data_IF_054653274611
#
_entry.id   IF_054653274611
#
_cell.length_a   1.000
_cell.length_b   1.000
_cell.length_c   1.000
_cell.angle_alpha   90.00
_cell.angle_beta   90.00
_cell.angle_gamma   90.00
#
_symmetry.space_group_name_H-M   'P 1'
#
loop_
_entity.id
_entity.type
_entity.pdbx_description
1 polymer ?
#
# COMPACT_ATOMS: atom_id res chain seq x y z
N UNK A 1 -3.38 0.97 22.21
CA UNK A 1 -4.58 0.08 22.10
C UNK A 1 -4.13 -0.62 20.79
N UNK A 2 -3.84 -2.14 21.16
CA UNK A 2 -3.16 -2.69 19.82
C UNK A 2 -3.81 -3.98 19.85
N UNK A 3 -5.35 -4.22 19.83
CA UNK A 3 -6.25 -5.27 19.75
C UNK A 3 -5.82 -6.39 19.19
N UNK A 4 -5.43 -6.28 17.87
CA UNK A 4 -6.04 -6.96 16.47
C UNK A 4 -4.29 -7.42 16.59
N UNK A 5 -3.57 -8.24 16.91
CA UNK A 5 -2.89 -8.87 15.74
C UNK A 5 -3.70 -10.39 14.98
N UNK A 6 -3.71 -10.25 13.61
CA UNK A 6 -4.33 -10.82 12.97
C UNK A 6 -3.56 -12.23 12.94
N UNK A 7 -4.02 -12.99 13.80
CA UNK A 7 -3.81 -14.52 13.56
C UNK A 7 -3.96 -14.82 11.89
N UNK A 8 -3.13 -15.79 11.21
CA UNK A 8 -3.47 -15.86 10.13
C UNK A 8 -4.77 -17.11 9.92
N UNK A 9 -4.68 -18.05 10.98
CA UNK A 9 -5.75 -18.75 10.99
C UNK A 9 -7.09 -18.01 11.12
N UNK A 10 -7.15 -16.80 11.32
CA UNK A 10 -8.64 -15.93 11.39
C UNK A 10 -8.55 -15.04 10.52
N UNK A 11 -8.21 -15.35 9.18
CA UNK A 11 -8.17 -14.53 7.66
C UNK A 11 -9.45 -14.20 7.45
N UNK A 12 -10.22 -15.42 7.70
CA UNK A 12 -11.65 -15.62 7.25
C UNK A 12 -12.78 -14.33 8.21
N UNK A 13 -12.24 -14.47 9.45
CA UNK A 13 -13.00 -12.98 10.23
C UNK A 13 -12.62 -12.13 10.04
N UNK A 14 -11.28 -11.67 9.64
CA UNK A 14 -10.75 -10.55 9.06
C UNK A 14 -11.50 -10.10 8.27
N UNK A 15 -11.70 -10.59 7.03
CA UNK A 15 -12.11 -10.37 6.00
C UNK A 15 -13.73 -9.73 6.15
N UNK A 16 -14.37 -11.00 6.87
CA UNK A 16 -15.94 -10.29 7.22
C UNK A 16 -16.26 -9.20 7.48
N UNK A 17 -15.17 -8.46 8.62
CA UNK A 17 -14.90 -7.62 9.63
C UNK A 17 -14.89 -6.33 8.26
N UNK A 18 -14.14 -7.06 7.66
CA UNK A 18 -13.87 -5.97 6.64
C UNK A 18 -14.75 -5.55 5.47
N UNK A 19 -15.38 -6.82 5.11
CA UNK A 19 -16.81 -6.30 4.52
C UNK A 19 -18.29 -5.93 5.17
N UNK A 20 -17.91 -6.17 5.86
CA UNK A 20 -19.51 -5.87 7.09
C UNK A 20 -18.97 -3.59 7.35
N UNK A 21 -17.78 -3.43 7.41
CA UNK A 21 -17.70 -2.44 7.68
C UNK A 21 -17.35 -1.30 6.13
N UNK A 22 -16.91 -2.05 5.33
CA UNK A 22 -17.23 -1.31 3.85
C UNK A 22 -18.68 -1.10 3.54
N UNK A 23 -19.55 -2.22 3.40
CA UNK A 23 -21.32 -2.15 3.42
C UNK A 23 -21.34 -0.67 4.47
N UNK A 24 -21.44 -0.48 5.14
CA UNK A 24 -21.62 0.20 6.76
C UNK A 24 -21.17 1.84 5.48
N UNK A 25 -20.18 1.59 5.15
CA UNK A 25 -19.50 3.14 4.55
C UNK A 25 -19.93 3.25 2.69
N UNK A 26 -20.83 2.54 2.13
CA UNK A 26 -21.13 2.43 1.06
C UNK A 26 -22.12 3.81 0.97
N UNK A 27 -21.40 4.60 -0.14
CA UNK A 27 -21.54 5.86 -0.77
C UNK A 27 -20.79 6.98 -0.28
N UNK A 28 -19.77 6.65 0.71
CA UNK A 28 -18.62 7.21 1.04
C UNK A 28 -17.51 7.51 0.42
N UNK A 29 -16.87 8.28 0.14
CA UNK A 29 -15.34 7.94 -0.39
C UNK A 29 -14.54 7.69 1.00
N UNK A 30 -14.00 6.18 0.50
CA UNK A 30 -13.16 5.43 1.91
C UNK A 30 -11.53 5.33 1.19
N UNK A 31 -10.53 5.84 1.95
CA UNK A 31 -9.26 6.03 1.68
C UNK A 31 -8.60 5.07 2.79
N UNK A 32 -7.99 3.48 2.18
CA UNK A 32 -7.66 2.73 3.39
C UNK A 32 -6.51 2.48 3.11
N UNK A 33 -5.62 2.77 4.47
CA UNK A 33 -3.83 2.36 4.21
C UNK A 33 -3.44 1.00 4.74
N UNK A 34 -3.12 -0.04 3.96
CA UNK A 34 -2.77 -1.12 4.07
C UNK A 34 -1.61 -0.99 4.75
N UNK A 35 -0.94 -2.18 5.83
CA UNK A 35 0.06 -2.71 6.90
C UNK A 35 0.51 -1.26 7.65
N UNK A 36 -0.03 -1.02 8.37
CA UNK A 36 0.31 0.26 9.85
C UNK A 36 1.65 -0.82 10.09
N UNK A 37 1.61 -1.76 10.09
CA UNK A 37 2.50 -3.21 10.52
C UNK A 37 2.24 -4.38 9.46
N UNK A 38 3.20 -5.25 9.50
CA UNK A 38 2.90 -6.28 8.82
C UNK A 38 3.20 -6.16 7.37
N UNK A 39 2.59 -7.05 6.48
CA UNK A 39 2.71 -6.86 5.20
C UNK A 39 1.92 -7.66 4.35
N UNK A 40 1.82 -8.35 2.85
CA UNK A 40 1.02 -8.84 2.44
C UNK A 40 1.68 -10.55 2.55
N UNK A 41 0.67 -11.37 3.34
CA UNK A 41 1.40 -13.03 3.48
C UNK A 41 0.41 -13.68 2.50
N UNK A 42 -0.46 -13.91 1.51
CA UNK A 42 -0.36 -14.75 0.53
C UNK A 42 -1.17 -13.83 -0.48
N UNK A 43 -0.65 -14.63 -1.46
CA UNK A 43 -1.81 -14.32 -3.01
C UNK A 43 -3.21 -14.24 -3.10
N UNK A 44 -3.43 -14.87 -2.05
CA UNK A 44 -5.34 -14.56 -1.79
C UNK A 44 -5.94 -13.52 -1.18
N UNK A 45 -4.89 -13.20 -0.28
CA UNK A 45 -5.12 -12.01 0.34
C UNK A 45 -4.92 -10.61 -0.52
N UNK A 46 -4.10 -10.86 -1.60
CA UNK A 46 -3.99 -9.67 -2.19
C UNK A 46 -5.35 -9.21 -3.57
N UNK A 47 -5.75 -11.20 -3.67
CA UNK A 47 -7.03 -11.09 -4.52
C UNK A 47 -8.77 -11.47 -3.92
N UNK A 48 -8.49 -10.98 -2.37
CA UNK A 48 -9.04 -10.01 -1.48
C UNK A 48 -9.72 -8.98 -1.59
N UNK A 49 -8.61 -8.24 -1.99
CA UNK A 49 -8.81 -6.84 -2.23
C UNK A 49 -9.36 -6.57 -3.49
N UNK A 50 -9.04 -7.57 -4.71
CA UNK A 50 -9.14 -7.23 -5.93
C UNK A 50 -10.84 -7.32 -5.73
N UNK A 51 -11.44 -8.16 -5.16
CA UNK A 51 -12.68 -8.41 -4.84
C UNK A 51 -13.38 -7.25 -4.42
N UNK A 52 -12.57 -6.56 -2.92
CA UNK A 52 -13.25 -5.38 -2.11
C UNK A 52 -13.21 -3.85 -3.29
N UNK A 53 -12.34 -4.04 -4.05
CA UNK A 53 -12.25 -3.16 -4.96
C UNK A 53 -13.18 -2.54 -6.16
N UNK A 54 -14.11 -4.26 -6.54
CA UNK A 54 -14.99 -4.62 -8.03
C UNK A 54 -16.43 -4.41 -6.52
N UNK A 55 -16.52 -4.57 -5.39
CA UNK A 55 -17.53 -4.52 -5.18
C UNK A 55 -17.74 -3.11 -4.38
N UNK A 56 -16.81 -2.10 -3.76
CA UNK A 56 -17.06 -1.12 -3.41
C UNK A 56 -16.16 -0.06 -3.87
N UNK A 57 -16.53 0.17 -5.29
CA UNK A 57 -16.39 1.62 -6.28
C UNK A 57 -15.56 2.84 -5.46
N UNK A 58 -16.67 3.06 -4.39
CA UNK A 58 -16.41 4.31 -3.33
C UNK A 58 -14.98 4.00 -2.31
N UNK A 59 -14.28 2.96 -2.69
CA UNK A 59 -13.06 2.14 -1.76
C UNK A 59 -11.59 2.48 -2.33
N UNK A 60 -10.85 3.29 -2.31
CA UNK A 60 -9.02 3.07 -2.87
C UNK A 60 -8.43 2.94 -1.50
N UNK A 61 -7.13 2.38 -2.10
CA UNK A 61 -6.44 1.60 -0.95
C UNK A 61 -5.06 1.94 -1.88
N UNK A 62 -4.42 2.03 -0.51
CA UNK A 62 -2.85 2.33 -0.43
C UNK A 62 -1.70 2.17 0.65
N UNK A 63 -1.15 1.56 0.11
CA UNK A 63 0.19 1.03 1.24
C UNK A 63 1.43 0.73 0.41
N UNK A 64 2.40 0.06 1.28
CA UNK A 64 3.66 -0.30 1.16
C UNK A 64 4.10 -1.99 0.94
N UNK A 65 4.77 -2.62 0.44
CA UNK A 65 5.18 -4.09 0.79
C UNK A 65 6.98 -4.25 0.67
N UNK A 66 7.06 -5.00 1.34
CA UNK A 66 8.61 -5.70 0.97
C UNK A 66 8.68 -6.85 0.25
N UNK A 67 7.58 -7.19 -0.56
CA UNK A 67 7.54 -8.32 -1.24
C UNK A 67 7.97 -7.82 -2.44
N UNK A 68 8.71 -8.62 -3.67
CA UNK A 68 9.67 -7.94 -4.79
C UNK A 68 9.58 -8.99 -5.93
N UNK A 69 9.19 -8.88 -7.52
CA UNK A 69 9.46 -9.26 -8.29
C UNK A 69 10.41 -10.48 -8.42
N UNK A 70 11.84 -9.93 -7.81
CA UNK A 70 13.30 -10.26 -7.89
C UNK A 70 13.59 -11.52 -7.06
N UNK A 71 12.66 -11.55 -5.99
CA UNK A 71 13.05 -12.04 -4.86
C UNK A 71 13.27 -13.65 -5.13
N UNK A 72 14.32 -14.03 -4.00
CA UNK A 72 14.71 -15.75 -4.35
C UNK A 72 13.57 -16.50 -3.86
N UNK A 73 12.39 -15.65 -2.89
CA UNK A 73 11.37 -16.44 -2.49
C UNK A 73 10.40 -16.41 -3.30
N UNK A 74 9.82 -17.81 -3.83
CA UNK A 74 8.64 -17.47 -4.64
C UNK A 74 7.29 -17.04 -4.38
N UNK A 75 7.09 -17.29 -3.00
CA UNK A 75 5.76 -16.46 -2.61
C UNK A 75 5.59 -14.65 -2.54
N UNK A 76 6.86 -14.71 -2.31
CA UNK A 76 7.28 -13.36 -2.06
C UNK A 76 7.32 -12.88 -3.57
N UNK A 77 7.77 -13.23 -4.63
CA UNK A 77 7.42 -13.27 -6.44
C UNK A 77 5.90 -13.32 -7.07
N UNK A 78 5.08 -14.17 -6.40
CA UNK A 78 3.73 -14.59 -6.35
C UNK A 78 3.20 -12.96 -6.21
N UNK A 79 3.47 -13.26 -4.71
CA UNK A 79 2.28 -11.36 -4.09
C UNK A 79 2.78 -10.31 -5.29
N UNK A 80 4.25 -9.83 -5.12
CA UNK A 80 4.56 -8.84 -5.97
C UNK A 80 4.08 -8.76 -7.22
N UNK A 81 3.72 -9.74 -7.85
CA UNK A 81 3.40 -10.15 -9.21
C UNK A 81 2.10 -9.79 -9.28
N UNK A 82 1.30 -10.40 -8.94
CA UNK A 82 0.23 -9.95 -8.25
C UNK A 82 -0.65 -8.75 -7.80
N UNK A 83 0.28 -8.06 -6.53
CA UNK A 83 0.18 -6.40 -6.81
C UNK A 83 0.64 -5.44 -7.95
N UNK A 84 1.66 -6.01 -9.02
CA UNK A 84 1.64 -4.98 -10.10
C UNK A 84 0.13 -5.58 -11.02
N UNK A 85 0.11 -6.83 -11.27
CA UNK A 85 -1.35 -6.60 -11.96
C UNK A 85 -2.62 -5.98 -11.27
N UNK A 86 -2.88 -5.80 -10.17
CA UNK A 86 -3.65 -5.05 -9.20
C UNK A 86 -3.84 -3.61 -9.30
N UNK A 87 -2.63 -3.19 -9.16
CA UNK A 87 -2.34 -1.74 -9.26
C UNK A 87 -2.67 -1.50 -10.67
N UNK A 88 -1.82 -1.93 -12.03
CA UNK A 88 -2.01 -1.58 -13.11
C UNK A 88 -3.71 -1.86 -13.59
N UNK A 89 -4.18 -2.41 -13.28
CA UNK A 89 -5.71 -2.76 -13.18
C UNK A 89 -6.68 -1.32 -12.55
N UNK A 90 -6.45 -1.13 -11.43
CA UNK A 90 -6.99 -0.11 -10.67
C UNK A 90 -6.38 1.25 -10.33
N UNK A 91 -5.52 1.68 -11.30
CA UNK A 91 -4.17 2.48 -11.18
C UNK A 91 -4.61 4.16 -10.02
N UNK A 92 -5.98 4.50 -9.92
CA UNK A 92 -6.17 5.83 -9.13
C UNK A 92 -6.77 4.67 -8.08
N UNK A 93 -6.78 3.75 -7.33
CA UNK A 93 -7.64 3.07 -6.65
C UNK A 93 -6.85 2.11 -5.63
N UNK A 94 -5.39 1.57 -6.40
CA UNK A 94 -5.19 0.42 -5.48
C UNK A 94 -3.41 1.16 -5.79
N UNK A 95 -3.17 1.66 -4.80
CA UNK A 95 -1.63 1.95 -4.59
C UNK A 95 -0.52 1.50 -3.97
N UNK A 96 -0.21 0.15 -4.14
CA UNK A 96 0.77 -0.22 -3.29
C UNK A 96 2.01 0.00 -3.98
N UNK A 97 3.23 0.81 -3.36
CA UNK A 97 4.43 0.92 -3.50
C UNK A 97 5.50 -0.35 -3.27
N UNK A 98 6.60 -0.42 -3.16
CA UNK A 98 7.34 -1.38 -3.16
C UNK A 98 8.38 -0.82 -2.29
N UNK A 99 8.72 -1.19 -1.49
CA UNK A 99 9.60 -1.13 -0.38
C UNK A 99 11.53 -1.46 -1.05
N UNK A 100 12.29 -0.16 -1.17
CA UNK A 100 13.32 -0.25 -1.14
C UNK A 100 13.79 -1.14 -2.91
N UNK A 101 12.69 -0.96 -3.93
CA UNK A 101 13.17 -1.31 -4.94
C UNK A 101 13.29 -0.14 -5.82
N UNK A 102 15.35 -0.19 -5.83
CA UNK A 102 15.66 0.78 -7.02
C UNK A 102 15.30 0.69 -8.40
N UNK A 103 14.94 -0.20 -8.58
CA UNK A 103 14.31 -0.33 -10.22
C UNK A 103 13.08 0.49 -10.81
N UNK A 104 12.20 0.02 -9.50
CA UNK A 104 10.61 0.95 -9.57
C UNK A 104 10.43 2.46 -9.28
N UNK A 105 9.76 3.10 -10.28
CA UNK A 105 9.88 4.63 -9.69
C UNK A 105 8.68 4.77 -8.77
N UNK A 106 7.69 3.68 -9.00
CA UNK A 106 6.12 3.38 -7.73
C UNK A 106 7.28 2.87 -6.95
N UNK A 107 7.94 3.10 -6.04
CA UNK A 107 8.69 2.54 -4.90
C UNK A 107 8.78 3.66 -3.70
N UNK A 108 9.14 3.23 -2.19
CA UNK A 108 9.49 4.09 -1.59
C UNK A 108 10.32 3.44 -0.76
N UNK A 109 11.35 3.99 -0.76
CA UNK A 109 13.08 3.82 -0.15
C UNK A 109 13.07 4.61 1.09
N UNK A 110 14.41 4.14 2.18
CA UNK A 110 14.59 4.73 3.06
C UNK A 110 16.04 5.38 2.88
N UNK A 111 16.42 6.75 3.02
CA UNK A 111 17.54 7.41 3.33
C UNK A 111 17.97 7.98 4.52
N UNK A 112 19.58 8.29 4.56
CA UNK A 112 19.87 8.81 5.31
C UNK A 112 20.09 10.56 4.78
N UNK A 113 21.10 10.66 3.95
CA UNK A 113 21.52 11.98 3.76
C UNK A 113 21.70 12.07 2.09
N UNK A 114 20.90 11.54 1.57
CA UNK A 114 21.00 11.22 -0.05
C UNK A 114 20.04 12.81 -0.63
N UNK A 115 20.55 13.65 -1.21
CA UNK A 115 19.37 14.73 -1.52
C UNK A 115 18.37 13.97 -2.93
N UNK A 116 17.29 13.91 -2.97
CA UNK A 116 16.17 14.34 -3.74
C UNK A 116 16.39 13.87 -5.35
N UNK A 117 16.47 13.22 -6.36
CA UNK A 117 16.44 13.65 -7.47
C UNK A 117 15.51 14.40 -8.21
N UNK A 118 15.60 15.34 -8.24
CA UNK A 118 14.87 16.25 -9.03
C UNK A 118 13.75 15.58 -10.15
N UNK A 119 12.73 15.41 -10.01
CA UNK A 119 11.54 15.09 -11.37
C UNK A 119 11.27 13.37 -10.92
N UNK A 120 12.32 12.72 -10.15
CA UNK A 120 12.54 11.30 -10.39
C UNK A 120 11.79 10.87 -8.27
N UNK A 121 12.23 11.33 -7.59
CA UNK A 121 12.20 11.35 -5.98
C UNK A 121 11.71 12.54 -5.62
N UNK A 122 11.00 12.25 -4.17
CA UNK A 122 10.74 13.29 -3.15
C UNK A 122 10.51 13.10 -2.11
N UNK A 123 11.34 13.69 -0.89
CA UNK A 123 11.10 13.13 0.46
C UNK A 123 9.46 13.04 1.25
N UNK A 124 9.07 12.29 1.68
CA UNK A 124 7.87 11.98 2.34
C UNK A 124 7.23 13.83 2.92
N UNK A 125 6.80 14.07 2.33
CA UNK A 125 5.66 15.70 2.44
C UNK A 125 5.33 15.84 3.98
N UNK A 126 5.15 14.93 4.47
CA UNK A 126 4.52 14.72 6.13
C UNK A 126 5.23 14.49 6.77
N UNK A 127 6.41 13.48 6.16
CA UNK A 127 7.75 13.73 7.45
C UNK A 127 8.32 15.14 7.53
N UNK A 128 8.45 15.93 6.70
CA UNK A 128 9.16 16.94 6.40
C UNK A 128 8.04 17.90 6.86
N UNK A 129 7.14 17.95 7.64
CA UNK A 129 6.02 18.81 8.07
C UNK A 129 5.70 19.76 7.09
N UNK A 130 5.53 19.62 5.97
CA UNK A 130 5.01 19.90 4.72
C UNK A 130 3.64 20.07 4.61
N UNK A 131 2.88 19.33 4.93
CA UNK A 131 1.38 18.63 5.35
C UNK A 131 1.28 18.01 6.37
N UNK A 132 0.05 18.14 7.11
CA UNK A 132 -0.30 17.27 8.59
C UNK A 132 -1.01 16.13 8.47
N UNK A 133 -0.87 15.67 7.87
CA UNK A 133 -1.18 14.29 7.34
C UNK A 133 -1.08 13.23 5.73
N UNK A 134 -0.96 11.69 5.95
CA UNK A 134 -0.88 11.33 4.84
C UNK A 134 -2.42 11.77 3.77
N UNK A 135 -3.15 11.73 4.34
CA UNK A 135 -4.76 12.08 4.00
C UNK A 135 -4.89 13.82 3.10
N UNK A 136 -4.49 14.51 3.82
CA UNK A 136 -3.96 15.45 3.65
C UNK A 136 -2.81 16.02 1.96
N UNK A 137 -1.65 15.27 2.37
CA UNK A 137 -1.18 14.89 1.54
C UNK A 137 -1.21 14.31 -0.36
N UNK A 138 -1.83 13.47 0.51
CA UNK A 138 -2.02 12.43 -1.22
C UNK A 138 -0.68 11.70 -1.73
N UNK A 139 0.32 12.52 -1.75
CA UNK A 139 1.22 11.94 -2.67
C UNK A 139 1.74 10.43 -3.17
N UNK A 140 1.60 9.34 -1.91
CA UNK A 140 1.85 8.38 -2.12
C UNK A 140 1.04 7.42 -2.94
N UNK A 141 -0.12 8.04 -3.47
CA UNK A 141 -1.36 7.44 -4.65
C UNK A 141 -1.40 8.18 -5.45
N UNK A 142 -1.36 9.38 -5.41
CA UNK A 142 -1.43 10.54 -6.65
C UNK A 142 -0.26 10.72 -7.67
N UNK A 143 1.25 10.67 -7.06
CA UNK A 143 2.28 10.27 -7.61
C UNK A 143 3.06 9.13 -8.25
N UNK A 144 3.73 9.01 -9.44
CA UNK A 144 4.59 8.19 -9.56
C UNK A 144 6.00 8.26 -9.21
N UNK A 145 5.98 9.38 -8.79
CA UNK A 145 7.57 9.47 -8.10
C UNK A 145 7.54 8.63 -7.02
N UNK A 146 9.18 8.26 -7.22
CA UNK A 146 9.86 7.57 -5.94
C UNK A 146 9.35 8.14 -4.44
N UNK A 147 9.21 7.70 -3.62
CA UNK A 147 9.07 8.44 -2.44
C UNK A 147 10.14 7.76 -1.48
N UNK A 148 11.17 8.89 -0.51
CA UNK A 148 11.99 8.96 0.36
C UNK A 148 11.26 9.24 1.71
N UNK A 149 11.83 8.07 2.62
CA UNK A 149 11.54 8.12 4.14
C UNK A 149 13.09 8.58 4.52
N UNK A 150 13.33 9.51 5.61
CA UNK A 150 14.34 9.71 6.53
C UNK A 150 14.70 8.80 7.43
N UNK A 151 15.36 7.91 7.47
CA UNK A 151 15.59 6.90 8.47
C UNK A 151 15.69 7.83 10.02
N UNK A 152 15.43 7.05 11.35
CA UNK A 152 15.62 7.84 12.57
C UNK A 152 16.64 7.20 13.23
#
# INVERSE_FOLDING_TARGET
MFAHRIDHSNQNVLQKYIVRDLTNLKGKKVLIRLHVLGDFFNVNYVKFWKFMLLLFPNVSVFGYTATNVNSKIKQSREIATEIKKLTARFKERFAIRFSNDENDLFSANSFDNEKPQKGISIVCPEQEGKTATCGTCGFCWTSDKRVLFKTH
#
